data_IF_690840213244
#
_entry.id   IF_690840213244
#
_cell.length_a   1.000
_cell.length_b   1.000
_cell.length_c   1.000
_cell.angle_alpha   90.00
_cell.angle_beta   90.00
_cell.angle_gamma   90.00
#
_symmetry.space_group_name_H-M   'P 1'
#
loop_
_entity.id
_entity.type
_entity.pdbx_description
1 polymer ?
#
# COMPACT_ATOMS: atom_id res chain seq x y z
N UNK A 1 -11.16 4.86 10.49
CA UNK A 1 -10.90 5.42 9.38
C UNK A 1 -11.27 4.02 8.53
N UNK A 2 -12.25 3.77 7.35
CA UNK A 2 -12.79 3.09 6.65
C UNK A 2 -11.64 1.99 6.43
N UNK A 3 -11.55 1.03 6.99
CA UNK A 3 -10.51 -0.27 6.53
C UNK A 3 -10.66 -0.54 4.54
N UNK A 4 -11.50 -0.43 4.07
CA UNK A 4 -12.20 -0.73 2.62
C UNK A 4 -11.30 0.48 2.03
N UNK A 5 -11.27 1.86 2.16
CA UNK A 5 -10.55 3.01 2.01
C UNK A 5 -9.11 2.78 1.99
N UNK A 6 -8.46 2.75 2.94
CA UNK A 6 -7.11 2.00 2.79
C UNK A 6 -6.27 0.85 1.68
N UNK A 7 -7.69 -0.29 2.11
CA UNK A 7 -7.42 -0.88 0.82
C UNK A 7 -7.18 -0.23 -0.53
N UNK A 8 -8.14 0.03 -0.43
CA UNK A 8 -7.88 1.20 -1.86
C UNK A 8 -7.03 1.57 -2.44
N UNK A 9 -6.65 2.46 -1.80
CA UNK A 9 -5.29 3.33 -1.48
C UNK A 9 -4.10 2.32 -1.67
N UNK A 10 -3.60 1.42 -1.26
CA UNK A 10 -2.63 0.80 -1.06
C UNK A 10 -2.66 0.14 -2.28
N UNK A 11 -3.59 -0.39 -2.85
CA UNK A 11 -3.99 -1.24 -4.37
C UNK A 11 -3.88 -0.44 -5.28
N UNK A 12 -3.65 0.67 -5.30
CA UNK A 12 -3.94 1.73 -6.30
C UNK A 12 -2.55 2.18 -6.76
N UNK A 13 -1.47 2.01 -5.14
CA UNK A 13 -0.54 2.73 -5.48
C UNK A 13 0.53 1.17 -5.93
N UNK A 14 0.19 -0.01 -5.43
CA UNK A 14 0.75 -1.31 -6.08
C UNK A 14 0.70 -1.44 -7.58
N UNK A 15 -1.17 -0.94 -7.93
CA UNK A 15 -1.30 -1.13 -9.68
C UNK A 15 -0.12 -0.23 -10.37
N UNK A 16 -0.09 0.94 -10.16
CA UNK A 16 0.77 2.00 -10.53
C UNK A 16 2.08 1.41 -10.55
N UNK A 17 3.11 1.11 -9.17
CA UNK A 17 4.42 0.27 -9.82
C UNK A 17 4.55 -0.60 -10.41
N UNK A 18 3.97 -1.75 -10.50
CA UNK A 18 3.83 -2.84 -11.05
C UNK A 18 3.66 -2.33 -12.51
N UNK A 19 2.48 -1.76 -13.24
CA UNK A 19 2.64 -1.39 -14.74
C UNK A 19 4.19 -0.55 -14.97
N UNK A 20 4.44 0.33 -13.90
CA UNK A 20 5.65 0.98 -14.63
C UNK A 20 7.06 0.08 -14.13
N UNK A 21 7.19 -0.69 -13.44
CA UNK A 21 8.14 -2.22 -13.38
C UNK A 21 7.95 -3.17 -14.28
N UNK A 22 6.81 -2.92 -15.38
CA UNK A 22 6.73 -4.32 -16.09
C UNK A 22 6.82 -3.41 -17.41
N UNK A 23 7.02 -1.61 -17.99
CA UNK A 23 7.20 -1.15 -18.46
C UNK A 23 8.65 -1.11 -18.39
N UNK A 24 9.47 -0.84 -17.52
CA UNK A 24 10.40 -0.38 -17.39
C UNK A 24 11.40 -1.75 -18.27
N UNK A 25 10.73 -3.05 -18.02
CA UNK A 25 11.52 -4.53 -18.21
C UNK A 25 11.36 -4.74 -19.73
N UNK A 26 9.58 -4.65 -19.99
CA UNK A 26 9.21 -4.84 -21.07
C UNK A 26 8.88 -3.91 -22.30
N UNK A 27 9.52 -2.78 -21.99
CA UNK A 27 9.04 -1.64 -22.80
C UNK A 27 7.51 -1.41 -22.73
N UNK A 28 7.42 -0.09 -23.22
CA UNK A 28 6.40 1.00 -22.87
C UNK A 28 4.90 0.06 -23.63
N UNK A 29 5.41 -0.64 -25.11
CA UNK A 29 4.65 -1.65 -25.52
C UNK A 29 3.27 -2.72 -24.96
N UNK A 30 4.40 -2.74 -23.83
CA UNK A 30 3.63 -4.01 -22.78
C UNK A 30 2.45 -3.03 -21.96
N UNK A 31 2.28 -1.64 -21.86
CA UNK A 31 1.79 -1.08 -20.70
C UNK A 31 -0.04 -1.46 -21.21
N UNK A 32 -0.59 -1.75 -22.10
CA UNK A 32 -1.89 -2.02 -22.97
C UNK A 32 -2.19 -3.62 -22.11
N UNK A 33 -1.53 -4.46 -22.23
CA UNK A 33 -1.51 -5.78 -21.83
C UNK A 33 -1.13 -5.71 -20.41
N UNK A 34 -0.42 -5.16 -19.85
CA UNK A 34 -0.30 -5.26 -18.56
C UNK A 34 -1.96 -4.47 -17.64
N UNK A 35 -2.25 -3.52 -17.92
CA UNK A 35 -3.08 -2.53 -17.55
C UNK A 35 -4.83 -4.12 -17.97
N UNK A 36 -4.70 -4.21 -18.53
CA UNK A 36 -5.80 -5.26 -19.07
C UNK A 36 -6.04 -6.89 -18.18
N UNK A 37 -4.38 -6.90 -18.09
CA UNK A 37 -4.36 -8.60 -16.74
C UNK A 37 -4.63 -7.69 -15.61
N UNK A 38 -4.03 -6.36 -14.91
CA UNK A 38 -4.43 -6.03 -14.08
C UNK A 38 -6.21 -5.64 -13.98
N UNK A 39 -6.96 -5.69 -14.76
CA UNK A 39 -8.11 -5.31 -15.12
C UNK A 39 -8.92 -6.39 -14.78
N UNK A 40 -8.34 -8.17 -14.73
CA UNK A 40 -8.94 -9.11 -14.27
C UNK A 40 -9.19 -9.33 -13.42
N UNK A 41 -10.01 -9.73 -12.77
CA UNK A 41 -10.03 -10.21 -10.91
C UNK A 41 -11.34 -11.46 -10.91
N UNK A 42 -10.89 -11.91 -10.14
CA UNK A 42 -11.57 -13.05 -9.25
C UNK A 42 -12.92 -12.22 -8.76
N UNK A 43 -13.28 -13.05 -8.07
CA UNK A 43 -15.00 -12.83 -7.73
C UNK A 43 -14.62 -12.34 -6.18
N UNK A 44 -13.52 -12.72 -5.66
CA UNK A 44 -12.99 -12.38 -4.27
C UNK A 44 -12.24 -11.03 -4.44
N UNK A 45 -12.10 -10.41 -5.88
CA UNK A 45 -10.90 -9.48 -5.79
C UNK A 45 -9.62 -9.39 -6.13
N UNK A 46 -9.28 -10.72 -6.02
CA UNK A 46 -7.49 -10.84 -6.30
C UNK A 46 -7.52 -11.02 -7.86
N UNK A 47 -6.30 -11.18 -8.29
CA UNK A 47 -6.07 -11.13 -9.66
C UNK A 47 -6.43 -12.28 -10.31
N UNK A 48 -7.13 -12.28 -11.55
CA UNK A 48 -7.00 -13.89 -12.53
C UNK A 48 -5.68 -13.97 -12.30
N UNK A 49 -4.76 -13.25 -12.94
CA UNK A 49 -3.41 -14.12 -13.29
C UNK A 49 -2.79 -14.03 -12.52
N UNK A 50 -1.75 -15.28 -12.51
CA UNK A 50 -0.91 -15.34 -11.19
C UNK A 50 0.57 -14.81 -10.78
N UNK A 51 0.85 -14.07 -11.75
CA UNK A 51 1.73 -13.44 -11.90
C UNK A 51 1.27 -11.85 -10.55
N UNK A 52 0.21 -11.20 -11.05
CA UNK A 52 -0.07 -9.84 -10.44
C UNK A 52 -1.27 -10.86 -9.33
N UNK A 53 -1.15 -11.90 -8.73
CA UNK A 53 -1.79 -12.13 -7.21
C UNK A 53 -0.92 -12.66 -6.87
N UNK A 54 0.75 -13.29 -6.47
CA UNK A 54 1.71 -13.09 -6.43
C UNK A 54 2.47 -12.03 -6.26
N UNK A 55 2.56 -10.97 -6.96
CA UNK A 55 3.23 -9.90 -6.91
C UNK A 55 1.89 -8.89 -5.61
N UNK A 56 0.83 -8.93 -5.81
CA UNK A 56 -0.38 -8.17 -4.76
C UNK A 56 -0.16 -8.86 -3.39
N UNK A 57 0.48 -10.21 -3.41
CA UNK A 57 0.60 -10.70 -2.20
C UNK A 57 1.60 -10.06 -1.43
N UNK A 58 3.14 -10.51 -2.46
CA UNK A 58 4.83 -10.05 -1.59
C UNK A 58 4.04 -8.72 -1.22
N UNK A 59 3.90 -7.72 -2.05
CA UNK A 59 3.39 -6.28 -2.01
C UNK A 59 2.85 -6.32 -0.18
N UNK A 60 1.87 -6.50 -0.26
CA UNK A 60 1.11 -6.65 1.22
C UNK A 60 1.99 -7.16 1.93
N UNK A 61 2.72 -8.45 2.04
CA UNK A 61 3.53 -9.13 2.99
C UNK A 61 4.78 -8.38 3.11
N UNK A 62 5.29 -7.42 2.28
CA UNK A 62 6.49 -6.57 2.50
C UNK A 62 6.22 -5.11 3.26
N UNK A 63 4.64 -4.75 3.90
CA UNK A 63 4.11 -4.04 4.20
C UNK A 63 3.76 -4.04 5.70
N UNK A 64 3.12 -5.41 5.92
CA UNK A 64 2.73 -5.93 7.05
C UNK A 64 4.49 -5.92 7.69
N UNK A 65 5.28 -6.27 6.87
CA UNK A 65 6.59 -6.51 8.06
C UNK A 65 7.29 -5.02 8.55
N UNK A 66 6.73 -4.09 8.11
CA UNK A 66 7.26 -2.52 8.70
C UNK A 66 6.61 -1.83 9.37
N UNK A 67 6.81 -2.27 10.92
CA UNK A 67 6.51 -1.46 12.15
C UNK A 67 7.27 0.01 12.15
N UNK A 68 6.68 0.77 11.68
CA UNK A 68 6.71 2.12 11.71
C UNK A 68 7.11 2.77 13.59
N UNK A 69 7.82 3.05 14.60
CA UNK A 69 8.06 2.94 15.93
C UNK A 69 7.82 5.00 15.99
N UNK A 70 6.94 5.31 16.56
CA UNK A 70 6.76 6.66 16.60
C UNK A 70 7.60 7.40 17.43
N UNK A 71 7.94 8.45 17.04
CA UNK A 71 8.97 9.46 17.82
C UNK A 71 8.18 9.57 19.08
N UNK A 72 8.55 9.91 20.28
CA UNK A 72 7.97 10.66 21.66
C UNK A 72 8.98 12.23 21.33
N UNK A 73 7.53 12.91 21.74
CA UNK A 73 7.54 14.46 21.78
C UNK A 73 7.85 14.75 23.49
N UNK A 74 8.91 14.68 24.03
CA UNK A 74 8.79 14.83 25.69
C UNK A 74 8.80 16.61 26.05
N UNK A 75 9.11 17.18 24.81
CA UNK A 75 9.15 18.75 25.17
C UNK A 75 7.76 19.34 25.06
N UNK A 76 6.65 18.62 24.81
CA UNK A 76 5.78 19.06 24.19
C UNK A 76 4.53 18.45 25.46
N UNK A 77 3.27 19.70 25.55
CA UNK A 77 2.04 19.33 26.60
C UNK A 77 1.72 17.71 26.35
N UNK A 78 1.27 17.05 27.08
CA UNK A 78 0.98 15.53 26.71
C UNK A 78 -0.28 15.54 26.05
N UNK A 79 -1.42 16.76 25.84
CA UNK A 79 -2.15 16.51 24.80
C UNK A 79 -1.67 16.50 23.25
N UNK A 80 -0.80 17.46 22.86
CA UNK A 80 -0.17 17.80 21.65
C UNK A 80 0.36 17.14 21.20
N UNK A 81 0.93 16.10 22.44
CA UNK A 81 1.78 15.07 22.04
C UNK A 81 0.80 14.06 21.24
N UNK A 82 -0.21 13.54 21.80
CA UNK A 82 -1.07 12.58 21.69
C UNK A 82 -1.65 13.23 20.30
N UNK A 83 -2.12 14.02 20.22
CA UNK A 83 -2.66 14.46 18.87
C UNK A 83 -1.86 14.53 17.33
N UNK A 84 -0.71 15.00 17.59
CA UNK A 84 0.84 14.84 17.24
C UNK A 84 1.15 13.21 16.70
N UNK A 85 1.08 12.46 17.80
CA UNK A 85 1.07 11.06 17.40
C UNK A 85 0.06 10.15 16.64
N UNK A 86 -1.18 10.66 17.32
CA UNK A 86 -2.46 10.10 16.08
C UNK A 86 -2.28 11.00 14.66
N UNK A 87 -1.41 12.11 14.34
CA UNK A 87 -1.77 12.32 13.28
C UNK A 87 -0.93 11.67 12.64
N UNK A 88 0.00 11.22 13.11
CA UNK A 88 1.41 10.68 12.44
C UNK A 88 1.07 9.13 11.64
N UNK A 89 0.04 8.81 12.78
CA UNK A 89 -0.49 7.34 13.17
C UNK A 89 -0.71 6.86 11.73
N UNK A 90 -1.94 7.84 11.91
CA UNK A 90 -2.90 8.23 10.68
C UNK A 90 -2.46 8.04 8.83
N UNK A 91 -1.34 9.04 9.31
CA UNK A 91 -0.40 8.95 7.77
C UNK A 91 -0.12 7.68 7.63
N UNK A 92 0.76 7.22 8.56
CA UNK A 92 1.94 6.53 8.10
C UNK A 92 0.49 5.09 7.54
N UNK A 93 -0.38 4.58 8.62
CA UNK A 93 -1.15 3.70 8.31
C UNK A 93 -2.12 4.01 6.90
N UNK A 94 -2.40 5.32 6.57
CA UNK A 94 -2.89 5.34 5.04
C UNK A 94 -1.73 5.11 3.93
N UNK A 95 -0.76 5.38 4.20
CA UNK A 95 0.18 4.19 3.07
C UNK A 95 0.54 2.94 3.43
N UNK A 96 -0.27 2.48 3.78
CA UNK A 96 -0.42 1.01 4.33
C UNK A 96 0.56 0.27 4.50
N UNK A 97 1.04 0.79 5.65
CA UNK A 97 2.20 0.35 6.94
C UNK A 97 1.76 0.56 7.77
N UNK A 98 2.33 -0.37 8.64
CA UNK A 98 1.64 -0.76 10.10
C UNK A 98 2.85 0.38 10.94
N UNK A 99 2.12 1.10 12.46
CA UNK A 99 2.79 1.62 13.10
C UNK A 99 2.51 0.72 14.57
N UNK A 100 3.76 0.65 15.50
CA UNK A 100 3.95 0.38 16.76
C UNK A 100 2.78 1.18 17.60
N UNK A 101 2.39 -0.29 18.37
CA UNK A 101 1.28 0.67 19.97
C UNK A 101 2.11 1.66 20.23
#
# INVERSE_FOLDING_TARGET
>A
MDTNKMRDISREQFESEFVQEMCRRGGEGFRPTVLYSLSQKKPDGDYQNITESLAWWAWQASREAVVVELPKFEDYPASMERDMRESLRSSIEAQGMKVAP
#
